data_IF_598653871319
#
_entry.id   IF_598653871319
#
_cell.length_a   1.000
_cell.length_b   1.000
_cell.length_c   1.000
_cell.angle_alpha   90.00
_cell.angle_beta   90.00
_cell.angle_gamma   90.00
#
_symmetry.space_group_name_H-M   'P 1'
#
loop_
_entity.id
_entity.type
_entity.pdbx_description
1 polymer ?
#
# COMPACT_ATOMS: atom_id res chain seq x y z
N UNK A 1 -5.50 5.92 -11.83
CA UNK A 1 -5.36 4.63 -11.08
C UNK A 1 -6.52 3.90 -10.60
N UNK A 2 -5.61 2.93 -11.14
CA UNK A 2 -6.86 2.28 -10.31
C UNK A 2 -6.18 1.22 -9.22
N UNK A 3 -6.59 -0.05 -8.86
CA UNK A 3 -6.13 -0.71 -8.15
C UNK A 3 -5.63 -1.86 -8.43
N UNK A 4 -5.48 -1.89 -9.57
CA UNK A 4 -4.36 -3.15 -10.70
C UNK A 4 -3.14 -2.01 -10.92
N UNK A 5 -3.14 -0.73 -10.87
CA UNK A 5 -2.39 0.00 -12.05
C UNK A 5 -1.30 0.48 -10.28
N UNK A 6 -2.61 0.67 -8.84
CA UNK A 6 -1.85 0.65 -7.74
C UNK A 6 -0.79 -0.82 -7.21
N UNK A 7 -1.21 -1.79 -7.59
CA UNK A 7 -0.74 -2.77 -7.34
C UNK A 7 0.55 -3.22 -8.26
N UNK A 8 0.67 -2.67 -9.53
CA UNK A 8 1.94 -2.91 -10.09
C UNK A 8 2.77 -2.02 -9.56
N UNK A 9 1.96 -0.64 -9.11
CA UNK A 9 3.48 0.43 -9.29
C UNK A 9 4.19 0.04 -7.96
N UNK A 10 3.29 -0.40 -7.05
CA UNK A 10 3.55 -1.38 -5.40
C UNK A 10 4.38 -2.37 -5.57
N UNK A 11 4.46 -3.15 -6.62
CA UNK A 11 5.68 -4.41 -7.02
C UNK A 11 6.58 -3.46 -7.22
N UNK A 12 6.78 -2.61 -8.31
CA UNK A 12 8.11 -2.19 -8.42
C UNK A 12 8.73 -1.15 -7.06
N UNK A 13 7.87 -0.39 -6.18
CA UNK A 13 8.38 -0.39 -5.70
C UNK A 13 9.56 -1.02 -4.44
N UNK A 14 9.00 -1.97 -4.16
CA UNK A 14 9.12 -3.25 -2.89
C UNK A 14 10.28 -3.67 -3.70
N UNK A 15 10.20 -4.36 -5.66
CA UNK A 15 10.77 -4.76 -6.03
C UNK A 15 10.49 -6.27 -6.21
N UNK A 16 9.42 -6.65 -5.35
CA UNK A 16 8.63 -7.92 -5.63
C UNK A 16 7.28 -7.81 -5.51
N UNK A 17 6.87 -9.15 -6.54
CA UNK A 17 5.07 -8.72 -6.95
C UNK A 17 4.50 -9.18 -5.83
N UNK A 18 3.55 -7.91 -5.77
CA UNK A 18 2.40 -7.93 -4.92
C UNK A 18 1.05 -9.03 -5.70
N UNK A 19 0.76 -9.86 -4.42
CA UNK A 19 -0.58 -10.77 -4.57
C UNK A 19 -1.86 -9.74 -4.72
N UNK A 20 -1.73 -9.64 -3.20
CA UNK A 20 -3.00 -9.28 -2.26
C UNK A 20 -2.87 -7.80 -2.48
N UNK A 21 -3.93 -6.44 -2.88
CA UNK A 21 -3.33 -5.27 -1.86
C UNK A 21 -5.33 -5.72 -0.65
N UNK A 22 -4.98 -4.91 0.65
CA UNK A 22 -5.68 -5.08 1.56
C UNK A 22 -6.09 -3.65 2.40
N UNK A 23 -7.13 -3.52 2.91
CA UNK A 23 -7.31 -2.31 3.63
C UNK A 23 -6.25 -2.57 5.10
N UNK A 24 -6.35 -1.51 5.84
CA UNK A 24 -5.48 -1.38 7.68
C UNK A 24 -5.69 -2.28 7.69
N UNK A 25 -7.38 -2.70 8.18
CA UNK A 25 -7.71 -4.00 8.32
C UNK A 25 -7.96 -4.93 8.32
N UNK A 26 -6.99 -5.54 7.10
CA UNK A 26 -6.97 -6.38 6.54
C UNK A 26 -8.27 -7.15 5.54
N UNK A 27 -8.96 -6.33 5.05
CA UNK A 27 -10.19 -6.47 4.23
C UNK A 27 -9.34 -6.02 2.75
N UNK A 28 -10.45 -7.21 1.86
CA UNK A 28 -10.25 -6.63 0.42
C UNK A 28 -10.31 -4.82 -0.13
N UNK A 29 -9.32 -4.84 -0.44
CA UNK A 29 -9.47 -3.67 -1.58
C UNK A 29 -10.64 -3.69 -2.52
N UNK A 30 -11.92 -2.69 -2.81
CA UNK A 30 -12.77 -2.66 -3.85
C UNK A 30 -12.58 -1.64 -4.89
N UNK A 31 -12.02 -0.30 -3.73
CA UNK A 31 -11.86 0.91 -4.38
C UNK A 31 -10.72 1.63 -3.94
N UNK A 32 -9.79 2.39 -4.61
CA UNK A 32 -8.83 3.73 -3.76
C UNK A 32 -9.31 3.91 -2.79
N UNK A 33 -10.43 4.41 -2.42
CA UNK A 33 -10.81 5.07 -1.36
C UNK A 33 -11.17 4.34 -0.28
N UNK A 34 -11.02 2.90 -0.59
CA UNK A 34 -10.73 2.36 0.73
C UNK A 34 -9.04 2.27 1.52
N UNK A 35 -8.19 2.32 0.96
CA UNK A 35 -7.17 3.37 0.80
C UNK A 35 -6.58 4.29 1.44
N UNK A 36 -7.22 5.70 1.29
CA UNK A 36 -7.06 6.64 1.66
C UNK A 36 -6.81 7.31 2.94
N UNK A 37 -5.98 8.08 3.22
CA UNK A 37 -5.61 8.42 4.45
C UNK A 37 -5.63 9.96 4.16
N UNK A 38 -6.49 10.52 5.60
CA UNK A 38 -6.73 12.46 4.99
C UNK A 38 -5.55 13.02 6.00
N UNK A 39 -5.09 12.16 6.70
CA UNK A 39 -3.69 12.86 7.12
C UNK A 39 -2.62 12.55 8.11
N UNK A 40 -1.53 12.18 7.86
CA UNK A 40 -0.66 12.68 5.97
C UNK A 40 -1.78 12.47 4.94
N UNK A 41 -1.67 13.29 4.03
CA UNK A 41 -2.80 12.82 2.80
C UNK A 41 -1.77 12.08 1.90
N UNK A 42 -2.72 11.01 1.66
CA UNK A 42 -2.40 9.62 0.81
C UNK A 42 -2.80 8.23 0.92
N UNK A 43 -2.17 7.43 0.66
CA UNK A 43 -2.98 6.09 0.68
C UNK A 43 -1.79 5.03 1.66
N UNK A 44 -2.95 4.19 2.45
CA UNK A 44 -1.56 2.83 3.03
C UNK A 44 -2.79 1.68 3.16
N UNK A 45 -2.46 0.63 3.36
CA UNK A 45 -2.57 -0.31 3.95
C UNK A 45 -1.42 -1.46 4.03
N UNK A 46 -2.55 -2.91 3.95
CA UNK A 46 -1.47 -3.92 3.92
C UNK A 46 -1.30 -4.50 2.79
N UNK A 47 -0.83 -5.38 2.23
CA UNK A 47 -0.17 -5.74 1.18
C UNK A 47 0.02 -7.27 1.61
N UNK A 48 0.01 -8.34 0.45
CA UNK A 48 0.84 -9.80 0.69
C UNK A 48 1.53 -9.81 -0.71
N UNK A 49 2.60 -10.19 -0.53
CA UNK A 49 3.50 -10.39 -1.93
C UNK A 49 3.47 -11.88 -2.34
N UNK A 50 3.26 -12.44 -3.09
CA UNK A 50 3.52 -13.84 -4.14
C UNK A 50 4.02 -14.77 -3.47
N UNK A 51 5.29 -14.00 -2.72
CA UNK A 51 6.43 -15.42 -1.55
C UNK A 51 5.81 -15.27 -0.36
N UNK A 52 4.71 -14.98 -0.13
CA UNK A 52 3.75 -15.25 0.77
C UNK A 52 3.72 -13.87 2.22
N UNK A 53 4.85 -13.08 2.24
CA UNK A 53 4.91 -12.12 3.13
C UNK A 53 3.89 -11.18 3.01
N UNK A 54 3.64 -10.64 4.71
CA UNK A 54 2.86 -9.80 4.76
C UNK A 54 3.71 -8.26 5.08
N UNK A 55 2.69 -7.31 4.80
CA UNK A 55 3.30 -5.98 4.76
C UNK A 55 2.49 -4.73 5.12
N UNK A 56 2.55 -3.97 6.00
CA UNK A 56 1.89 -2.72 5.94
C UNK A 56 2.77 -1.74 5.08
N UNK A 57 2.48 -0.50 4.10
CA UNK A 57 2.57 0.39 3.27
C UNK A 57 2.15 1.49 3.58
N UNK A 58 2.53 2.77 3.39
CA UNK A 58 2.16 3.99 3.03
C UNK A 58 2.75 4.71 2.07
N UNK A 59 1.99 5.64 1.28
CA UNK A 59 2.11 6.63 0.69
C UNK A 59 1.86 7.95 0.69
N UNK A 60 2.58 8.88 0.66
CA UNK A 60 1.60 10.19 1.10
C UNK A 60 2.82 11.45 0.63
N UNK A 61 1.50 12.24 0.56
CA UNK A 61 2.96 13.78 -0.28
C UNK A 61 3.64 14.16 0.98
N UNK A 62 4.53 14.93 0.58
CA UNK A 62 5.25 15.47 1.59
C UNK A 62 5.41 16.98 1.41
N UNK A 63 5.60 17.71 1.66
CA UNK A 63 5.63 19.87 1.54
C UNK A 63 6.20 19.29 0.30
N UNK A 64 6.33 20.11 -1.30
CA UNK A 64 6.46 20.22 -2.00
C UNK A 64 6.68 19.36 -3.31
N UNK A 65 5.11 18.96 -3.05
CA UNK A 65 5.02 17.39 -4.30
C UNK A 65 5.58 16.39 -4.28
N UNK A 66 6.23 16.24 -3.09
CA UNK A 66 7.25 14.72 -3.11
C UNK A 66 6.36 13.52 -2.74
N UNK A 67 6.60 12.91 -3.53
CA UNK A 67 5.51 11.25 -2.98
C UNK A 67 6.95 10.66 -2.15
N UNK A 68 6.07 10.46 -1.30
CA UNK A 68 7.23 9.39 -0.12
C UNK A 68 6.88 8.21 -0.12
N UNK A 69 7.18 7.10 0.09
CA UNK A 69 7.01 5.58 0.22
C UNK A 69 7.52 5.07 1.81
N UNK A 70 7.02 4.40 2.10
CA UNK A 70 7.12 3.38 3.21
C UNK A 70 6.56 1.65 3.23
N UNK A 71 7.30 0.74 3.50
CA UNK A 71 7.03 -0.54 3.68
C UNK A 71 7.83 -0.96 4.72
N UNK A 72 7.06 -1.75 5.85
CA UNK A 72 7.83 -2.53 6.49
C UNK A 72 6.80 -4.32 6.55
N UNK A 73 7.27 -5.18 7.54
CA UNK A 73 7.10 -6.41 7.26
C UNK A 73 5.81 -6.19 8.49
N UNK A 74 4.92 -6.48 8.10
CA UNK A 74 3.17 -7.09 9.40
C UNK A 74 4.07 -7.72 10.46
N UNK A 75 4.07 -7.64 11.38
CA UNK A 75 4.36 -7.97 12.71
C UNK A 75 2.53 -7.95 13.52
N UNK A 76 1.86 -9.05 13.37
CA UNK A 76 1.04 -9.57 14.27
C UNK A 76 1.23 -9.18 15.50
N UNK A 77 0.89 -8.55 16.36
CA UNK A 77 1.13 -8.56 17.55
C UNK A 77 0.14 -9.57 18.69
#
# INVERSE_FOLDING_TARGET
MTVDELRQDLSQRIGRPVELLLTRDGEAVVELSDLYQPSPAGFGGRLRLRDGTAMTWELWLEDGDSWNFHSAPLVES
#
